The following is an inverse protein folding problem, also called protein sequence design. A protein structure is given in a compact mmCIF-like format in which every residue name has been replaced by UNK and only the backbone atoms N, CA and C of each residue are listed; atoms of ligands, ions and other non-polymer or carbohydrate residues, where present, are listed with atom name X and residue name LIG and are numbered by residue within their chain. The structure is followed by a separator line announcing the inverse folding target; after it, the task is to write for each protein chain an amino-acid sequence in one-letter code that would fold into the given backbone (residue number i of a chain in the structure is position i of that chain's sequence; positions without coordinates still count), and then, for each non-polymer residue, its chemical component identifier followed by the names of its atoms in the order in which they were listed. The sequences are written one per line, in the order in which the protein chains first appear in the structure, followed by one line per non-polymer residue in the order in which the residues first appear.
data_IF_466300359511
#
_entry.id   IF_466300359511
#
_cell.length_a   1.000
_cell.length_b   1.000
_cell.length_c   1.000
_cell.angle_alpha   90.00
_cell.angle_beta   90.00
_cell.angle_gamma   90.00
#
_symmetry.space_group_name_H-M   'P 1'
#
loop_
_entity.id
_entity.type
_entity.pdbx_description
1 polymer ?
#
# COMPACT_ATOMS: atom_id res chain seq x y z
N UNK A 1 2.88 -16.97 -15.64
CA UNK A 1 2.42 -16.16 -14.41
C UNK A 1 3.38 -14.89 -13.83
N UNK A 2 2.83 -13.54 -13.39
CA UNK A 2 3.24 -11.93 -13.54
C UNK A 2 4.12 -12.15 -12.55
N UNK A 3 5.26 -12.03 -12.51
CA UNK A 3 6.25 -12.34 -11.95
C UNK A 3 6.24 -10.88 -10.52
N UNK A 4 5.38 -10.00 -10.74
CA UNK A 4 5.10 -9.11 -9.62
C UNK A 4 3.64 -9.72 -8.79
N UNK A 5 3.23 -10.39 -9.09
CA UNK A 5 2.13 -10.95 -8.37
C UNK A 5 2.26 -11.84 -7.06
N UNK A 6 1.52 -10.53 -6.05
CA UNK A 6 1.71 -10.28 -4.67
C UNK A 6 3.40 -10.18 -4.13
N UNK A 7 3.92 -9.54 -4.75
CA UNK A 7 5.37 -8.33 -4.45
C UNK A 7 4.65 -7.38 -3.99
N UNK A 8 5.84 -7.15 -3.12
CA UNK A 8 5.48 -5.57 -2.38
C UNK A 8 6.42 -4.76 -3.10
N UNK A 9 6.28 -3.08 -2.69
CA UNK A 9 6.76 -2.42 -3.64
C UNK A 9 7.17 -1.13 -2.15
N UNK A 10 8.47 -1.54 -1.53
CA UNK A 10 9.30 -0.56 -0.75
C UNK A 10 9.89 0.04 -0.77
N UNK A 11 10.83 -0.72 -1.80
CA UNK A 11 11.54 0.63 -2.52
C UNK A 11 11.81 -0.27 -3.84
N UNK A 12 12.06 0.80 -5.13
CA UNK A 12 12.82 0.29 -6.54
C UNK A 12 13.91 -0.57 -6.21
N UNK A 13 14.65 -0.35 -5.31
CA UNK A 13 15.92 -1.50 -5.41
C UNK A 13 15.85 -2.76 -5.20
N UNK A 14 14.17 -3.40 -5.07
CA UNK A 14 13.86 -4.80 -4.60
C UNK A 14 13.50 -5.40 -5.83
N UNK A 15 13.05 -4.50 -7.10
CA UNK A 15 12.63 -4.98 -8.46
C UNK A 15 13.87 -5.19 -9.54
N UNK A 16 13.98 -5.86 -10.35
CA UNK A 16 14.83 -5.57 -11.38
C UNK A 16 14.61 -4.47 -12.49
N UNK A 17 15.10 -3.75 -13.64
CA UNK A 17 14.82 -3.18 -14.28
C UNK A 17 14.16 -3.59 -14.60
N UNK A 18 13.52 -4.92 -15.70
CA UNK A 18 12.76 -5.15 -16.93
C UNK A 18 11.41 -5.24 -15.89
N UNK A 19 11.75 -5.59 -14.77
CA UNK A 19 10.16 -5.13 -13.82
C UNK A 19 9.62 -4.13 -13.76
N UNK A 20 10.75 -3.22 -13.38
CA UNK A 20 10.16 -1.51 -13.42
C UNK A 20 9.86 -1.22 -14.55
N UNK A 21 10.39 -1.28 -15.73
CA UNK A 21 10.41 -1.12 -17.25
C UNK A 21 8.91 -1.36 -17.53
N UNK A 22 8.58 -3.44 -17.19
CA UNK A 22 7.15 -3.07 -17.18
C UNK A 22 6.16 -2.82 -16.78
N UNK A 23 6.49 -2.63 -15.35
CA UNK A 23 5.57 -1.74 -14.24
C UNK A 23 5.00 -0.36 -14.78
N UNK A 24 6.16 0.64 -15.42
CA UNK A 24 5.94 1.63 -15.87
C UNK A 24 5.39 1.62 -17.35
N UNK A 25 5.64 0.46 -18.21
CA UNK A 25 4.91 0.32 -19.68
C UNK A 25 3.24 -0.01 -19.13
N UNK A 26 2.87 -0.30 -18.35
CA UNK A 26 1.74 -0.65 -18.25
C UNK A 26 1.36 0.40 -17.77
N UNK A 27 1.93 1.31 -16.68
CA UNK A 27 1.22 2.82 -15.78
C UNK A 27 1.17 3.68 -17.84
N UNK A 28 1.57 3.05 -18.31
CA UNK A 28 1.31 4.27 -19.58
C UNK A 28 0.45 4.28 -20.75
N UNK A 29 0.07 2.89 -20.23
CA UNK A 29 -1.21 2.00 -21.17
C UNK A 29 -2.42 2.55 -20.80
N UNK A 30 -2.41 2.64 -18.95
CA UNK A 30 -3.16 2.57 -18.54
C UNK A 30 -3.48 4.47 -18.35
N UNK A 31 -2.79 5.48 -18.75
CA UNK A 31 -2.33 7.03 -19.38
C UNK A 31 -3.11 7.10 -20.36
N UNK A 32 -3.11 6.09 -21.52
CA UNK A 32 -3.56 6.56 -23.00
C UNK A 32 -4.84 5.71 -22.71
N UNK A 33 -5.36 4.75 -21.81
CA UNK A 33 -6.51 3.90 -21.84
C UNK A 33 -6.97 4.08 -20.74
N UNK A 34 -7.45 5.42 -20.17
CA UNK A 34 -7.84 5.52 -18.62
C UNK A 34 -8.98 4.75 -18.15
N UNK A 35 -10.03 5.05 -19.05
CA UNK A 35 -11.32 4.57 -18.86
C UNK A 35 -11.96 3.31 -19.80
N UNK A 36 -11.45 3.12 -20.74
CA UNK A 36 -11.02 1.47 -21.81
C UNK A 36 -10.05 0.64 -21.79
N UNK A 37 -9.60 0.92 -20.58
CA UNK A 37 -8.12 -0.36 -20.78
C UNK A 37 -8.93 -1.22 -20.13
N UNK A 38 -8.23 -3.16 -21.32
CA UNK A 38 -8.86 -3.86 -20.50
C UNK A 38 -8.91 -4.37 -19.12
N UNK A 39 -7.53 -4.18 -18.33
CA UNK A 39 -8.31 -4.10 -16.90
C UNK A 39 -8.55 -2.98 -15.94
N UNK A 40 -9.87 -2.37 -16.42
CA UNK A 40 -10.09 -1.01 -15.61
C UNK A 40 -10.82 -1.67 -14.76
N UNK A 41 -11.03 -3.23 -14.16
CA UNK A 41 -11.73 -3.69 -13.47
C UNK A 41 -11.14 -4.90 -12.69
N UNK A 42 -9.85 -4.65 -13.10
CA UNK A 42 -9.15 -5.62 -12.05
C UNK A 42 -9.28 -5.69 -10.73
N UNK A 43 -9.43 -4.94 -9.91
CA UNK A 43 -10.04 -4.61 -8.59
C UNK A 43 -11.66 -4.70 -8.34
N UNK A 44 -12.39 -5.44 -9.28
CA UNK A 44 -13.57 -5.02 -9.01
C UNK A 44 -14.02 -5.73 -7.66
N UNK A 45 -14.69 -5.37 -6.28
CA UNK A 45 -14.96 -5.23 -5.39
C UNK A 45 -13.98 -5.87 -4.32
N UNK A 46 -12.71 -5.07 -4.54
CA UNK A 46 -11.45 -5.38 -3.50
C UNK A 46 -11.97 -4.12 -3.03
N UNK A 47 -10.84 -4.34 -1.76
CA UNK A 47 -10.64 -2.98 -1.11
C UNK A 47 -9.20 -2.81 -0.98
N UNK A 48 -8.19 -1.72 -1.01
CA UNK A 48 -7.13 -1.71 -0.57
C UNK A 48 -6.97 -0.77 0.60
N UNK A 49 -6.38 -0.61 0.81
CA UNK A 49 -6.14 0.22 2.77
C UNK A 49 -4.75 1.01 2.22
N UNK A 50 -5.62 2.34 2.67
CA UNK A 50 -4.34 3.53 2.87
C UNK A 50 -4.03 3.40 4.41
N UNK A 51 -2.56 3.30 4.89
CA UNK A 51 -2.50 3.64 6.28
C UNK A 51 -1.29 4.91 5.80
N UNK A 52 -2.09 6.36 6.64
CA UNK A 52 -1.23 7.48 6.38
C UNK A 52 -1.02 7.78 7.73
N UNK A 53 0.59 7.81 8.25
CA UNK A 53 1.24 7.82 9.71
C UNK A 53 0.62 9.62 9.69
N UNK A 54 1.12 9.90 8.44
CA UNK A 54 1.10 11.53 8.37
C UNK A 54 0.03 11.75 7.19
N UNK A 55 -1.31 12.66 7.04
CA UNK A 55 -2.17 12.67 6.17
C UNK A 55 -1.37 13.79 4.68
N UNK A 56 -1.89 13.22 3.66
CA UNK A 56 -1.64 13.92 2.56
C UNK A 56 -2.82 14.12 1.25
N UNK A 57 -2.99 15.00 0.76
CA UNK A 57 -3.92 15.22 0.03
C UNK A 57 -3.58 14.69 -1.51
N UNK A 58 -2.58 15.08 -1.75
CA UNK A 58 -2.38 14.51 -2.96
C UNK A 58 -2.19 12.54 -2.94
N UNK A 59 -1.46 12.25 -2.24
CA UNK A 59 -1.62 10.83 -2.17
C UNK A 59 -2.99 10.53 -1.87
N UNK A 60 -3.87 10.50 -1.14
CA UNK A 60 -4.94 10.26 -0.64
C UNK A 60 -5.89 10.05 -1.76
N UNK A 61 -5.97 11.54 -2.65
CA UNK A 61 -6.89 11.38 -3.61
C UNK A 61 -6.07 10.92 -4.98
N UNK A 62 -4.87 10.44 -5.47
CA UNK A 62 -4.33 9.81 -6.17
C UNK A 62 -5.13 7.77 -6.09
N UNK A 63 -4.82 8.26 -5.13
CA UNK A 63 -4.98 6.39 -4.83
C UNK A 63 -6.58 6.05 -4.57
N UNK A 64 -7.59 7.12 -3.57
CA UNK A 64 -8.81 7.21 -3.96
C UNK A 64 -9.11 6.35 -5.70
N UNK A 65 -9.13 7.47 -6.69
CA UNK A 65 -9.30 7.74 -7.65
C UNK A 65 -8.75 6.50 -8.31
N UNK A 66 -7.40 5.98 -8.23
CA UNK A 66 -7.03 4.78 -8.76
C UNK A 66 -7.94 3.41 -8.41
N UNK A 67 -8.29 3.38 -7.77
CA UNK A 67 -8.81 2.21 -7.07
C UNK A 67 -10.45 2.29 -7.54
N UNK A 68 -10.78 3.24 -7.54
CA UNK A 68 -11.96 3.45 -8.36
C UNK A 68 -11.95 3.06 -9.72
N UNK A 69 -11.26 3.70 -10.51
CA UNK A 69 -10.62 3.74 -11.77
C UNK A 69 -10.33 1.96 -12.09
N UNK A 70 -10.29 1.36 -10.90
CA UNK A 70 -9.58 -0.08 -11.19
C UNK A 70 -10.76 -1.32 -10.62
N UNK A 71 -12.10 -0.60 -10.23
CA UNK A 71 -13.10 -1.41 -9.91
C UNK A 71 -13.39 -1.57 -8.76
N UNK A 72 -12.27 -0.87 -7.15
CA UNK A 72 -12.14 -1.23 -6.71
C UNK A 72 -12.76 0.01 -5.45
N UNK A 73 -12.14 -0.41 -3.82
CA UNK A 73 -12.86 0.71 -3.06
C UNK A 73 -10.79 1.28 -2.43
N UNK A 74 -11.10 2.12 -2.12
CA UNK A 74 -9.72 2.71 -1.14
C UNK A 74 -10.58 2.95 -0.19
N UNK A 75 -9.74 2.29 1.35
CA UNK A 75 -10.13 2.78 2.23
C UNK A 75 -9.14 3.54 3.16
N UNK A 76 -9.17 4.56 3.22
CA UNK A 76 -8.02 5.57 4.12
C UNK A 76 -8.20 5.58 5.66
N UNK A 77 -7.38 5.49 6.53
CA UNK A 77 -7.25 4.83 7.68
C UNK A 77 -5.90 5.85 8.38
N UNK A 78 -6.60 6.54 9.25
CA UNK A 78 -5.15 7.16 10.09
C UNK A 78 -4.82 6.63 11.65
N UNK A 79 -3.37 6.39 11.61
CA UNK A 79 -3.27 5.46 12.53
C UNK A 79 -2.84 6.49 13.98
N UNK A 80 -3.36 7.95 14.04
CA UNK A 80 -3.40 8.31 15.17
C UNK A 80 -4.56 7.99 15.91
N UNK A 81 -5.40 7.57 15.47
CA UNK A 81 -6.94 6.81 15.84
C UNK A 81 -6.99 5.30 16.18
N UNK A 82 -5.71 4.95 15.77
CA UNK A 82 -5.85 2.97 16.07
C UNK A 82 -4.81 3.17 17.45
N UNK A 83 -4.99 2.13 18.15
CA UNK A 83 -3.96 1.79 19.09
C UNK A 83 -3.22 1.13 18.55
N UNK A 84 -1.95 1.05 17.97
CA UNK A 84 -0.62 0.68 17.63
C UNK A 84 0.38 1.24 19.03
N UNK A 85 0.35 -0.63 19.08
CA UNK A 85 1.65 -0.87 20.03
C UNK A 85 2.93 0.22 19.63
N UNK A 86 3.23 1.10 21.06
CA UNK A 86 4.14 2.09 21.19
C UNK A 86 5.39 1.48 21.99
N UNK A 87 6.01 1.48 21.95
CA UNK A 87 6.99 1.58 23.43
C UNK A 87 6.63 2.33 24.53
N UNK A 88 5.59 2.83 24.87
CA UNK A 88 5.13 3.78 25.52
C UNK A 88 3.43 3.60 25.94
N UNK A 89 3.01 2.72 24.96
CA UNK A 89 1.29 2.67 25.09
C UNK A 89 0.98 1.40 24.51
N UNK A 90 -0.08 0.63 25.25
CA UNK A 90 -0.97 -0.77 25.05
C UNK A 90 -1.66 -0.77 24.08
N UNK A 91 -1.42 -1.23 22.78
CA UNK A 91 -2.20 -1.53 21.48
C UNK A 91 -1.94 -2.81 20.76
N UNK A 92 -2.23 -2.97 19.40
CA UNK A 92 -2.69 -4.14 18.71
C UNK A 92 -0.96 -4.42 18.27
N UNK A 93 -0.08 -5.03 18.29
CA UNK A 93 0.87 -5.50 17.29
C UNK A 93 0.96 -5.44 16.03
N UNK A 94 1.88 -5.07 15.29
CA UNK A 94 2.14 -4.66 13.57
C UNK A 94 1.62 -6.77 13.09
N UNK A 95 2.04 -7.38 13.80
CA UNK A 95 1.71 -8.62 13.17
C UNK A 95 0.28 -9.19 13.21
N UNK A 96 -0.43 -8.78 14.45
CA UNK A 96 -1.48 -8.54 14.58
C UNK A 96 -2.81 -8.21 13.43
N UNK A 97 -2.55 -6.99 12.96
CA UNK A 97 -3.20 -6.27 12.45
C UNK A 97 -2.74 -6.02 10.70
N UNK A 98 -1.80 -6.27 10.67
CA UNK A 98 -0.70 -6.77 9.20
C UNK A 98 -1.55 -8.11 8.99
N UNK A 99 -1.84 -9.02 9.66
CA UNK A 99 -2.86 -10.43 9.57
C UNK A 99 -4.38 -10.15 9.56
N UNK A 100 -4.54 -9.47 10.53
CA UNK A 100 -6.51 -9.23 10.37
C UNK A 100 -6.37 -8.20 8.86
N UNK A 101 -5.85 -7.41 8.73
CA UNK A 101 -5.43 -6.55 7.99
C UNK A 101 -5.81 -7.24 6.10
N UNK A 102 -4.88 -8.15 5.85
CA UNK A 102 -4.27 -8.80 4.69
C UNK A 102 -5.71 -10.15 4.55
N UNK A 103 -6.79 -10.03 5.64
CA UNK A 103 -7.95 -10.74 5.23
C UNK A 103 -8.83 -9.93 4.18
N UNK A 104 -8.71 -8.87 4.28
CA UNK A 104 -10.08 -8.02 3.69
C UNK A 104 -9.36 -7.24 2.68
N UNK A 105 -8.09 -7.29 2.71
CA UNK A 105 -7.60 -5.43 1.67
C UNK A 105 -6.95 -6.93 0.56
N UNK A 106 -6.80 -6.37 -0.66
CA UNK A 106 -5.94 -6.41 -1.90
C UNK A 106 -4.77 -6.27 -1.46
N UNK A 107 -4.59 -5.21 -0.68
CA UNK A 107 -2.97 -5.01 -0.70
C UNK A 107 -2.99 -3.52 0.35
N UNK A 108 -2.31 -3.27 1.05
CA UNK A 108 -1.76 -2.13 2.19
C UNK A 108 -0.43 -1.06 1.89
N UNK A 109 -1.03 0.17 1.47
CA UNK A 109 -0.15 1.48 1.11
C UNK A 109 -0.18 1.76 2.57
N UNK A 110 1.19 2.17 2.55
CA UNK A 110 1.48 2.87 4.02
C UNK A 110 2.40 3.91 3.96
N UNK A 111 2.38 5.27 4.26
CA UNK A 111 2.51 6.59 4.38
C UNK A 111 3.37 6.62 5.17
N UNK A 112 4.78 7.12 5.70
CA UNK A 112 5.49 7.10 6.93
C UNK A 112 6.07 8.60 6.39
N UNK A 113 6.19 9.57 6.75
CA UNK A 113 7.25 10.54 7.25
C UNK A 113 8.02 10.74 8.38
N UNK A 114 9.34 11.27 8.17
CA UNK A 114 10.13 11.50 8.82
C UNK A 114 9.79 12.29 10.48
N UNK A 115 8.85 12.90 10.36
CA UNK A 115 8.02 13.90 11.19
C UNK A 115 7.19 12.85 12.15
N UNK A 116 6.91 11.66 11.70
CA UNK A 116 5.89 10.27 12.29
C UNK A 116 7.01 9.49 13.29
N UNK A 117 8.27 9.58 13.05
CA UNK A 117 9.48 8.36 13.51
C UNK A 117 10.31 9.34 14.96
N UNK A 118 11.16 8.78 15.27
CA UNK A 118 12.07 9.11 16.31
C UNK A 118 13.30 9.17 16.34
N UNK A 119 13.46 8.33 14.91
CA UNK A 119 14.87 7.73 14.45
C UNK A 119 14.78 7.70 12.99
N UNK A 120 15.73 7.78 12.13
CA UNK A 120 15.93 7.14 10.59
C UNK A 120 15.94 5.91 10.18
N UNK A 121 15.53 5.72 9.78
CA UNK A 121 15.30 4.25 9.03
C UNK A 121 14.20 3.01 10.03
N UNK A 122 13.57 4.02 10.75
CA UNK A 122 12.36 3.06 11.90
C UNK A 122 11.29 3.21 10.84
N UNK A 123 10.68 3.73 9.88
CA UNK A 123 10.00 4.24 8.85
C UNK A 123 10.29 3.00 7.93
N UNK A 124 11.14 2.83 7.34
CA UNK A 124 11.64 1.31 6.22
C UNK A 124 11.65 0.09 7.46
N UNK A 125 11.78 -0.24 8.61
CA UNK A 125 11.39 -1.02 9.40
C UNK A 125 10.53 -1.65 9.94
N UNK A 126 9.21 -0.36 10.37
CA UNK A 126 8.03 -0.68 9.99
C UNK A 126 7.29 -1.14 8.87
N UNK A 127 7.81 -0.33 7.97
CA UNK A 127 7.42 -1.21 6.24
C UNK A 127 7.76 -2.82 6.38
N UNK A 128 8.50 -2.90 6.66
CA UNK A 128 9.09 -4.39 6.62
C UNK A 128 8.47 -5.42 7.45
N UNK A 129 8.34 -4.87 8.83
CA UNK A 129 7.34 -5.73 9.88
C UNK A 129 5.83 -5.78 9.76
N UNK A 130 5.32 -4.72 8.56
CA UNK A 130 4.30 -5.21 7.68
C UNK A 130 4.06 -6.31 6.69
N UNK A 131 5.19 -6.04 6.26
CA UNK A 131 5.61 -6.33 4.57
C UNK A 131 5.67 -8.30 5.25
N UNK A 132 6.73 -8.98 6.41
CA UNK A 132 6.69 -10.05 6.83
C UNK A 132 5.22 -10.72 7.55
N UNK A 133 4.44 -9.89 8.13
CA UNK A 133 3.42 -10.55 8.61
C UNK A 133 2.05 -10.58 7.07
N UNK A 134 1.93 -9.19 6.65
CA UNK A 134 0.75 -9.53 5.73
C UNK A 134 0.71 -10.03 4.47
N UNK A 135 -0.07 -10.99 3.97
CA UNK A 135 -0.65 -12.15 2.99
C UNK A 135 -0.87 -11.28 1.98
N UNK A 136 -0.99 -9.84 1.77
CA UNK A 136 -1.02 -8.99 0.82
C UNK A 136 -0.15 -8.17 0.27
N UNK A 137 0.34 -7.79 -0.26
CA UNK A 137 1.25 -6.72 -0.80
C UNK A 137 0.91 -5.67 -0.25
N UNK A 138 2.56 -5.24 0.58
CA UNK A 138 2.98 -3.82 0.97
C UNK A 138 3.43 -3.03 -0.19
N UNK A 139 2.61 -1.76 0.10
CA UNK A 139 3.02 -0.53 -1.07
C UNK A 139 3.58 0.72 -0.09
#
# INVERSE_FOLDING_TARGET
MNPLYGRNLITTQEWTVEELERTLKLALEFKQHRFDHPLRNCLDRKTFFMFFYNPSVRTRQSFECAATELGGHAQFLEPKTMRLKSAKTAGETVQDAANVMSRYACGIGIRILETAIEEYGQGDALLREYAEYASVPII
#
